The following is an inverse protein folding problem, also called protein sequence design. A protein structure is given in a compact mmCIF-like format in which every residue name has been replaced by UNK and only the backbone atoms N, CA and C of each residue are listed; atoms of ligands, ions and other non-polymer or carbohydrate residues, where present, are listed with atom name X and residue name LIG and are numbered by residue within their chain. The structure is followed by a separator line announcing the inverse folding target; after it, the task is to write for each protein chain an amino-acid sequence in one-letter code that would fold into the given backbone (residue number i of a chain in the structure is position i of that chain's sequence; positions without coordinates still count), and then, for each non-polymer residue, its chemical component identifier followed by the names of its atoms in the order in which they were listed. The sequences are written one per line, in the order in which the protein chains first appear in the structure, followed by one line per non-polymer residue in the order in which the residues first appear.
data_IF_439234380918
#
_entry.id   IF_439234380918
#
_cell.length_a   1.000
_cell.length_b   1.000
_cell.length_c   1.000
_cell.angle_alpha   90.00
_cell.angle_beta   90.00
_cell.angle_gamma   90.00
#
_symmetry.space_group_name_H-M   'P 1'
#
loop_
_entity.id
_entity.type
_entity.pdbx_description
1 polymer ?
#
# COMPACT_ATOMS: atom_id res chain seq x y z
N UNK A 1 18.12 -6.84 46.41
CA UNK A 1 16.72 -6.78 45.48
C UNK A 1 15.92 -5.13 45.36
N UNK A 2 16.39 -4.28 46.24
CA UNK A 2 15.88 -3.05 46.35
C UNK A 2 16.47 -2.11 45.71
N UNK A 3 18.48 -2.55 46.14
CA UNK A 3 19.13 -1.61 45.48
C UNK A 3 19.45 -2.28 43.35
N UNK A 4 19.16 -3.43 43.16
CA UNK A 4 19.24 -3.80 41.68
C UNK A 4 17.75 -3.00 40.86
N UNK A 5 16.88 -2.93 41.84
CA UNK A 5 15.26 -2.15 41.65
C UNK A 5 15.49 -0.85 41.21
N UNK A 6 16.21 -0.21 42.07
CA UNK A 6 16.49 1.20 42.23
C UNK A 6 17.29 1.78 41.23
N UNK A 7 18.48 0.50 40.63
CA UNK A 7 19.50 1.14 39.77
C UNK A 7 18.63 0.77 37.99
N UNK A 8 17.85 -0.43 38.23
CA UNK A 8 17.51 -0.38 36.68
C UNK A 8 16.10 0.78 36.68
N UNK A 9 15.26 1.11 37.83
CA UNK A 9 14.57 1.98 37.61
C UNK A 9 15.16 3.17 37.12
N UNK A 10 16.42 3.92 37.71
CA UNK A 10 17.22 4.89 37.46
C UNK A 10 17.60 4.75 35.65
N UNK A 11 18.10 3.40 35.25
CA UNK A 11 18.69 3.42 33.94
C UNK A 11 17.48 3.39 32.92
N UNK A 12 15.97 3.25 33.33
CA UNK A 12 15.33 3.29 32.50
C UNK A 12 14.68 4.45 32.34
N UNK A 13 14.81 5.43 33.23
CA UNK A 13 14.54 6.76 33.22
C UNK A 13 15.63 7.69 32.97
N UNK A 14 16.79 7.14 32.46
CA UNK A 14 17.84 7.89 31.82
C UNK A 14 18.17 7.26 30.39
N UNK A 15 17.46 6.33 29.82
CA UNK A 15 16.90 5.88 28.56
C UNK A 15 15.93 6.98 28.10
N UNK A 16 15.02 6.91 28.82
CA UNK A 16 13.45 7.43 28.44
C UNK A 16 13.79 9.15 28.48
N UNK A 17 14.21 9.71 28.91
CA UNK A 17 15.05 10.83 29.22
C UNK A 17 15.94 11.24 27.62
N UNK A 18 16.92 10.38 27.53
CA UNK A 18 17.63 10.12 26.19
C UNK A 18 16.49 10.25 24.76
N UNK A 19 15.91 9.36 25.16
CA UNK A 19 15.26 9.38 23.86
C UNK A 19 13.71 9.93 23.51
N UNK A 20 13.67 10.86 24.62
CA UNK A 20 12.45 12.21 24.09
C UNK A 20 13.04 13.84 24.63
N UNK A 21 14.57 13.29 24.40
CA UNK A 21 15.17 14.93 24.29
C UNK A 21 15.96 14.99 23.15
N UNK A 22 16.84 13.70 22.83
CA UNK A 22 17.41 13.80 21.38
C UNK A 22 16.37 14.09 20.43
N UNK A 23 16.33 14.86 18.95
CA UNK A 23 15.62 14.95 18.11
C UNK A 23 16.34 14.07 17.43
N UNK A 24 15.63 12.91 16.23
CA UNK A 24 16.38 12.48 15.73
C UNK A 24 17.07 13.10 14.40
N UNK A 25 18.03 12.76 13.98
CA UNK A 25 18.78 13.23 13.05
C UNK A 25 17.67 13.59 11.47
N UNK A 26 17.62 14.85 11.29
CA UNK A 26 17.30 15.13 9.65
C UNK A 26 17.27 14.71 9.15
N UNK A 27 16.48 13.29 8.67
CA UNK A 27 16.80 12.37 7.72
C UNK A 27 16.83 12.81 5.93
N UNK A 28 18.12 12.70 5.86
CA UNK A 28 18.73 13.49 4.21
C UNK A 28 18.09 12.62 3.43
N UNK A 29 16.87 13.02 2.45
CA UNK A 29 16.07 12.22 1.70
C UNK A 29 16.85 11.96 0.86
N UNK A 30 17.66 13.36 0.27
CA UNK A 30 18.74 13.31 -0.94
C UNK A 30 19.68 12.23 -1.48
N UNK A 31 20.01 10.92 -0.30
CA UNK A 31 20.99 9.79 -0.07
C UNK A 31 19.80 8.82 -0.71
N UNK A 32 18.36 9.14 -1.03
CA UNK A 32 17.58 8.09 -2.11
C UNK A 32 17.15 8.50 -3.21
N UNK A 33 17.60 9.70 -3.92
CA UNK A 33 17.39 9.68 -5.03
C UNK A 33 18.69 8.98 -5.59
N UNK A 34 18.04 7.53 -6.42
CA UNK A 34 19.10 7.09 -7.12
C UNK A 34 18.52 7.24 -8.48
N UNK A 35 19.34 8.18 -9.50
CA UNK A 35 19.29 8.63 -10.87
C UNK A 35 17.81 8.88 -11.52
N UNK A 36 17.87 10.05 -10.77
CA UNK A 36 16.60 10.99 -11.68
C UNK A 36 17.47 11.55 -12.78
N UNK A 37 18.48 11.57 -13.22
CA UNK A 37 19.01 11.54 -14.82
C UNK A 37 19.36 10.68 -15.60
N UNK A 38 18.38 9.60 -15.37
CA UNK A 38 18.41 8.61 -16.25
C UNK A 38 16.75 8.22 -16.28
N UNK A 39 15.86 9.01 -16.15
CA UNK A 39 14.50 8.99 -17.10
C UNK A 39 14.80 9.75 -17.91
N UNK A 40 15.13 9.66 -19.42
CA UNK A 40 14.64 10.02 -20.79
C UNK A 40 13.55 10.30 -20.87
N UNK A 41 12.56 10.83 -21.03
CA UNK A 41 11.31 10.62 -21.64
C UNK A 41 11.61 10.55 -23.66
N UNK A 42 11.07 9.43 -23.59
CA UNK A 42 10.98 9.56 -25.26
C UNK A 42 10.07 10.39 -26.06
N UNK A 43 10.42 11.50 -26.41
CA UNK A 43 9.48 12.63 -27.08
C UNK A 43 8.87 11.79 -28.04
N UNK A 44 7.78 11.63 -28.65
CA UNK A 44 7.09 11.67 -29.29
C UNK A 44 7.34 11.69 -30.87
N UNK A 45 7.75 10.48 -32.01
CA UNK A 45 8.25 9.97 -32.81
C UNK A 45 7.49 11.17 -33.93
N UNK A 46 8.32 11.77 -34.58
CA UNK A 46 7.81 12.30 -36.16
C UNK A 46 7.03 11.58 -37.31
N UNK A 47 5.91 11.55 -37.55
CA UNK A 47 5.36 11.24 -38.59
C UNK A 47 6.36 10.97 -39.83
N UNK A 48 6.68 10.31 -40.97
CA UNK A 48 7.22 10.75 -42.16
C UNK A 48 6.17 10.83 -43.23
N UNK A 49 6.27 12.28 -43.76
CA UNK A 49 5.86 12.02 -45.72
C UNK A 49 7.42 12.38 -45.77
N UNK A 50 7.75 12.21 -46.77
CA UNK A 50 6.85 12.01 -48.07
C UNK A 50 7.97 10.98 -49.03
N UNK A 51 6.82 11.07 -50.60
CA UNK A 51 7.18 10.82 -51.68
C UNK A 51 7.11 9.69 -52.48
N UNK A 52 6.46 8.91 -53.31
CA UNK A 52 6.94 8.77 -54.80
C UNK A 52 5.91 9.14 -55.70
N UNK A 53 6.36 9.31 -56.92
CA UNK A 53 5.94 10.34 -58.01
C UNK A 53 4.73 9.96 -58.27
N UNK A 54 4.18 11.23 -59.46
CA UNK A 54 3.32 11.53 -60.52
C UNK A 54 3.29 10.68 -61.63
N UNK A 55 2.38 10.42 -62.50
CA UNK A 55 1.38 12.14 -63.31
C UNK A 55 0.25 11.23 -63.52
N UNK A 56 -0.62 12.35 -64.17
CA UNK A 56 -1.28 12.75 -65.63
C UNK A 56 -2.71 13.41 -65.26
N UNK A 57 -2.94 15.15 -65.57
CA UNK A 57 -4.08 16.01 -65.08
C UNK A 57 -4.67 15.44 -66.37
N UNK A 58 -5.90 15.99 -66.85
CA UNK A 58 -6.99 17.53 -66.69
C UNK A 58 -7.93 17.74 -65.96
N UNK A 59 -8.39 19.07 -65.31
CA UNK A 59 -9.79 19.59 -65.80
C UNK A 59 -10.72 19.54 -64.41
N UNK A 60 -11.54 20.52 -63.91
CA UNK A 60 -11.85 21.73 -64.23
C UNK A 60 -12.46 22.36 -63.06
N UNK A 61 -11.54 23.28 -62.25
CA UNK A 61 -11.93 24.81 -62.26
C UNK A 61 -14.31 24.96 -62.39
N UNK A 62 -13.66 25.41 -60.34
CA UNK A 62 -14.91 26.33 -60.06
C UNK A 62 -14.67 26.75 -58.84
N UNK A 63 -13.56 28.39 -58.57
CA UNK A 63 -13.98 29.86 -58.79
C UNK A 63 -15.64 29.84 -57.46
N UNK A 64 -14.96 30.71 -56.43
CA UNK A 64 -16.14 31.42 -55.99
C UNK A 64 -16.96 31.28 -54.80
N UNK A 65 -17.43 32.40 -54.02
CA UNK A 65 -16.57 33.13 -53.06
C UNK A 65 -17.74 33.72 -52.20
N UNK A 66 -16.99 33.94 -50.97
CA UNK A 66 -17.61 34.82 -49.53
C UNK A 66 -18.87 34.81 -49.22
N UNK A 67 -18.84 35.25 -47.96
CA UNK A 67 -18.75 36.59 -47.12
C UNK A 67 -19.05 35.96 -45.72
N UNK A 68 -18.06 37.05 -44.80
CA UNK A 68 -18.39 36.64 -43.21
C UNK A 68 -19.33 37.31 -42.40
N UNK A 69 -18.82 36.79 -41.32
CA UNK A 69 -19.34 37.09 -40.11
C UNK A 69 -20.52 38.02 -39.78
N UNK A 70 -21.53 37.25 -38.85
CA UNK A 70 -21.86 38.05 -37.48
C UNK A 70 -21.13 37.70 -36.27
N UNK A 71 -21.11 38.72 -35.44
CA UNK A 71 -20.94 38.80 -33.89
C UNK A 71 -22.13 38.89 -32.93
N UNK A 72 -22.18 38.10 -32.01
CA UNK A 72 -22.29 38.02 -30.92
C UNK A 72 -23.98 38.76 -30.62
N UNK A 73 -24.40 38.04 -29.00
CA UNK A 73 -23.98 38.20 -27.97
C UNK A 73 -23.80 37.53 -27.10
N UNK A 74 -22.77 37.12 -26.11
CA UNK A 74 -22.09 36.42 -24.81
C UNK A 74 -23.62 36.93 -23.98
N UNK A 75 -24.55 35.57 -23.34
CA UNK A 75 -25.16 35.36 -22.07
C UNK A 75 -24.43 34.54 -21.43
N UNK A 76 -24.31 34.90 -20.21
CA UNK A 76 -23.45 34.31 -19.02
C UNK A 76 -23.63 33.09 -18.81
N UNK A 77 -23.06 32.02 -18.90
CA UNK A 77 -23.11 30.77 -18.80
C UNK A 77 -21.86 31.21 -17.59
N UNK A 78 -22.56 31.07 -15.98
CA UNK A 78 -21.58 30.88 -15.30
C UNK A 78 -20.43 29.99 -15.66
N UNK A 79 -19.45 30.58 -14.99
CA UNK A 79 -18.10 29.86 -15.39
C UNK A 79 -18.23 28.56 -14.18
N UNK A 80 -18.13 27.26 -14.26
CA UNK A 80 -17.98 26.63 -13.66
C UNK A 80 -16.22 26.57 -13.14
N UNK A 81 -16.17 27.03 -11.97
CA UNK A 81 -15.26 27.16 -11.11
C UNK A 81 -14.27 25.91 -11.20
N UNK A 82 -13.68 25.66 -12.54
CA UNK A 82 -13.07 24.59 -12.42
C UNK A 82 -11.40 24.66 -11.34
N UNK A 83 -12.05 24.81 -10.26
CA UNK A 83 -11.06 24.39 -9.19
C UNK A 83 -11.27 22.98 -9.48
N UNK A 84 -9.47 22.51 -10.06
CA UNK A 84 -9.31 21.66 -10.09
C UNK A 84 -9.41 20.72 -8.48
N UNK A 85 -10.18 19.99 -8.80
CA UNK A 85 -10.95 19.40 -7.76
C UNK A 85 -10.33 18.12 -7.55
N UNK A 86 -9.29 18.02 -6.56
CA UNK A 86 -8.75 17.51 -6.01
C UNK A 86 -9.20 16.44 -5.47
N UNK A 87 -9.01 15.12 -5.31
CA UNK A 87 -9.97 14.05 -4.35
C UNK A 87 -8.81 13.39 -3.69
N UNK A 88 -9.33 13.06 -2.10
CA UNK A 88 -8.79 12.40 -1.56
C UNK A 88 -9.15 10.94 -1.10
N UNK A 89 -7.87 10.39 -1.01
CA UNK A 89 -8.25 8.31 -1.22
C UNK A 89 -7.17 8.30 -0.07
N UNK A 90 -8.56 7.84 0.68
CA UNK A 90 -8.58 6.87 1.93
C UNK A 90 -8.26 5.06 1.35
N UNK A 91 -7.12 4.89 1.53
CA UNK A 91 -6.83 3.79 1.57
C UNK A 91 -6.67 2.75 2.74
N UNK A 92 -5.63 1.56 2.36
CA UNK A 92 -6.10 0.55 3.47
C UNK A 92 -6.92 -0.09 4.53
N UNK A 93 -7.69 0.71 3.93
CA UNK A 93 -8.82 0.61 5.01
C UNK A 93 -9.69 -1.20 5.07
N UNK A 94 -9.20 -1.68 6.73
CA UNK A 94 -9.45 -3.45 6.47
C UNK A 94 -11.11 -3.81 5.85
N UNK A 95 -11.23 -4.25 5.78
CA UNK A 95 -12.39 -4.74 4.93
C UNK A 95 -13.94 -4.89 5.74
N UNK A 96 -13.42 -5.26 7.31
CA UNK A 96 -14.25 -5.45 8.38
C UNK A 96 -14.79 -4.10 8.91
N UNK A 97 -13.54 -3.22 8.74
CA UNK A 97 -13.98 -1.90 8.97
C UNK A 97 -14.49 -0.69 8.48
N UNK A 98 -14.78 -0.96 7.16
CA UNK A 98 -15.24 -0.10 6.13
C UNK A 98 -16.59 0.47 6.35
N UNK A 99 -17.67 -0.28 7.54
CA UNK A 99 -19.02 0.34 7.17
C UNK A 99 -18.63 1.32 8.38
N UNK A 100 -17.67 1.49 9.68
CA UNK A 100 -17.30 2.46 10.39
C UNK A 100 -16.51 3.18 9.73
N UNK A 101 -15.99 3.06 8.64
CA UNK A 101 -15.30 4.29 7.95
C UNK A 101 -16.21 4.86 7.17
N UNK A 102 -17.11 4.57 6.89
CA UNK A 102 -18.27 5.25 6.34
C UNK A 102 -19.65 5.92 6.84
N UNK A 103 -19.44 5.45 8.28
CA UNK A 103 -20.21 6.02 9.06
C UNK A 103 -19.12 7.38 9.65
N UNK A 104 -17.90 7.34 9.85
CA UNK A 104 -17.29 8.35 10.55
C UNK A 104 -16.95 9.53 9.69
N UNK A 105 -17.07 9.26 7.79
CA UNK A 105 -17.24 10.28 6.98
C UNK A 105 -18.80 10.90 7.06
N UNK A 106 -20.05 10.45 7.48
CA UNK A 106 -21.27 10.56 7.45
C UNK A 106 -21.29 11.31 8.86
N UNK A 107 -20.37 11.25 9.59
CA UNK A 107 -20.96 11.91 11.50
C UNK A 107 -20.17 13.43 10.97
N UNK A 108 -18.96 13.44 10.15
CA UNK A 108 -18.36 14.34 10.57
C UNK A 108 -18.08 15.04 9.42
N UNK A 109 -19.42 14.78 7.98
CA UNK A 109 -19.72 15.68 6.95
C UNK A 109 -19.08 15.96 5.80
N UNK A 110 -17.81 15.08 5.97
CA UNK A 110 -16.50 15.13 5.03
C UNK A 110 -16.29 14.64 4.05
N UNK A 111 -18.24 14.44 3.12
CA UNK A 111 -18.26 14.27 1.70
C UNK A 111 -18.62 13.14 1.76
N UNK A 112 -19.44 12.20 0.44
CA UNK A 112 -19.87 10.85 0.19
C UNK A 112 -18.69 10.67 -0.43
N UNK A 113 -18.59 9.52 -0.66
CA UNK A 113 -17.08 8.50 -1.46
C UNK A 113 -17.96 8.72 -3.02
N UNK A 114 -17.43 8.80 -4.33
CA UNK A 114 -17.35 8.54 -4.86
C UNK A 114 -17.34 7.67 -5.82
N UNK A 115 -18.53 6.82 -6.58
CA UNK A 115 -18.38 5.12 -6.63
C UNK A 115 -18.53 4.08 -5.56
N UNK A 116 -18.34 3.15 -6.04
CA UNK A 116 -17.91 2.17 -4.77
C UNK A 116 -16.56 2.02 -4.36
N UNK A 117 -16.35 1.09 -3.04
CA UNK A 117 -15.19 1.01 -2.64
C UNK A 117 -14.62 0.12 -3.64
N UNK A 118 -13.21 0.20 -4.23
CA UNK A 118 -12.04 -0.75 -4.76
C UNK A 118 -12.16 -1.37 -3.70
N UNK A 119 -11.82 -3.00 -3.51
CA UNK A 119 -11.56 -4.17 -2.41
C UNK A 119 -10.26 -4.57 -3.27
N UNK A 120 -9.27 -4.85 -2.69
CA UNK A 120 -8.00 -5.47 -2.89
C UNK A 120 -7.28 -6.61 -1.78
N UNK A 121 -7.14 -7.86 -2.66
CA UNK A 121 -6.96 -8.78 -1.45
C UNK A 121 -5.34 -9.46 -1.41
N UNK A 122 -4.41 -8.99 -0.50
CA UNK A 122 -2.92 -9.30 -0.32
C UNK A 122 -3.00 -10.13 0.41
N UNK A 123 -2.48 -11.73 -0.37
CA UNK A 123 -1.95 -13.05 0.32
C UNK A 123 -1.19 -12.95 1.29
N UNK A 124 -1.11 -13.41 2.58
CA UNK A 124 0.22 -13.64 3.25
C UNK A 124 0.65 -15.11 3.57
N UNK A 125 1.63 -15.51 2.90
CA UNK A 125 2.37 -16.83 3.11
C UNK A 125 3.15 -17.12 4.30
N UNK A 126 3.33 -18.45 4.58
CA UNK A 126 4.39 -18.84 5.78
C UNK A 126 4.44 -19.76 5.53
N UNK A 127 5.74 -20.44 5.92
CA UNK A 127 6.79 -21.68 5.83
C UNK A 127 6.03 -22.12 7.15
N UNK A 128 5.59 -23.61 7.44
CA UNK A 128 5.30 -23.85 8.80
C UNK A 128 5.34 -25.79 8.09
N UNK A 129 4.97 -26.53 9.66
CA UNK A 129 5.08 -27.97 9.66
C UNK A 129 3.70 -28.04 10.30
N UNK A 130 2.87 -29.05 9.46
CA UNK A 130 1.40 -29.40 9.95
C UNK A 130 1.25 -29.87 11.28
N UNK A 131 0.18 -29.57 11.92
CA UNK A 131 0.18 -30.42 13.62
C UNK A 131 0.91 -30.05 14.41
N UNK A 132 0.98 -30.58 15.80
CA UNK A 132 1.29 -31.68 16.18
C UNK A 132 0.42 -32.39 16.71
N UNK A 133 0.17 -33.91 17.30
CA UNK A 133 -0.90 -34.17 17.85
C UNK A 133 -1.00 -33.40 19.82
N UNK A 134 0.01 -33.10 19.71
CA UNK A 134 0.49 -32.52 21.07
C UNK A 134 1.51 -31.42 21.29
N UNK A 135 0.90 -30.74 22.24
CA UNK A 135 1.64 -29.45 22.48
C UNK A 135 3.06 -30.65 22.81
N UNK A 136 3.11 -31.49 23.75
CA UNK A 136 4.70 -32.05 24.19
C UNK A 136 5.24 -32.55 22.60
N UNK A 137 4.54 -33.23 21.68
CA UNK A 137 5.02 -33.21 20.17
C UNK A 137 5.74 -32.33 19.42
N UNK A 138 4.77 -31.55 19.61
CA UNK A 138 5.42 -29.72 19.15
C UNK A 138 7.08 -29.43 19.65
N UNK A 139 6.77 -29.27 20.96
CA UNK A 139 8.25 -29.02 21.63
C UNK A 139 9.50 -30.01 21.05
N UNK A 140 8.95 -31.28 20.98
CA UNK A 140 10.06 -32.45 20.79
C UNK A 140 10.28 -31.91 19.46
N UNK A 141 9.18 -31.53 18.30
CA UNK A 141 10.25 -31.17 17.28
C UNK A 141 10.92 -29.73 17.31
N UNK A 142 10.59 -29.52 17.77
CA UNK A 142 11.50 -27.75 18.10
C UNK A 142 12.49 -28.07 18.65
N UNK A 143 13.18 -29.39 19.51
CA UNK A 143 14.42 -29.51 19.75
C UNK A 143 15.09 -30.12 18.75
N UNK A 144 14.86 -30.92 18.09
CA UNK A 144 14.91 -31.41 16.99
C UNK A 144 15.27 -30.54 15.55
N UNK A 145 14.63 -29.46 15.36
CA UNK A 145 14.97 -28.27 15.00
C UNK A 145 15.98 -27.16 15.09
N UNK A 146 16.29 -27.13 16.22
CA UNK A 146 17.40 -26.55 17.16
C UNK A 146 18.64 -27.66 16.31
N UNK A 147 18.48 -28.68 16.56
CA UNK A 147 19.26 -29.81 16.61
C UNK A 147 19.60 -29.66 15.27
N UNK A 148 19.03 -29.31 14.06
CA UNK A 148 19.38 -29.12 12.87
C UNK A 148 20.13 -27.69 12.75
N UNK A 149 20.13 -26.60 13.92
CA UNK A 149 20.77 -26.02 13.14
C UNK A 149 20.33 -24.45 12.99
N UNK A 150 18.47 -24.52 13.72
CA UNK A 150 18.05 -23.85 13.55
C UNK A 150 17.62 -23.32 15.10
N UNK A 151 17.62 -21.19 14.89
CA UNK A 151 17.96 -20.65 15.84
C UNK A 151 15.94 -20.80 16.50
N UNK A 152 16.38 -20.31 17.95
CA UNK A 152 14.62 -20.58 18.29
C UNK A 152 13.70 -18.91 17.65
N UNK A 153 14.40 -18.18 17.55
CA UNK A 153 13.77 -17.06 16.52
C UNK A 153 13.35 -17.73 15.33
N UNK A 154 14.02 -18.73 14.89
CA UNK A 154 13.72 -19.17 13.49
C UNK A 154 12.20 -19.96 12.81
N UNK A 155 11.52 -20.15 14.49
CA UNK A 155 10.53 -21.38 14.24
C UNK A 155 9.43 -20.87 15.42
N UNK A 156 8.49 -21.16 15.61
CA UNK A 156 7.30 -20.29 16.91
C UNK A 156 5.69 -21.76 16.82
N UNK A 157 5.86 -22.31 17.58
CA UNK A 157 4.97 -23.16 17.91
C UNK A 157 3.52 -21.98 18.29
N UNK A 158 2.31 -22.79 17.09
CA UNK A 158 1.06 -21.92 17.14
C UNK A 158 0.42 -22.32 18.49
N UNK A 159 -0.23 -20.99 19.29
CA UNK A 159 -0.86 -21.64 20.15
C UNK A 159 -2.48 -21.16 20.25
N UNK A 160 -3.16 -20.98 18.96
CA UNK A 160 -4.01 -20.51 18.45
C UNK A 160 -5.17 -21.67 18.65
N UNK A 161 -6.62 -21.49 19.24
CA UNK A 161 -6.93 -22.10 19.15
C UNK A 161 -7.31 -22.81 17.41
N UNK A 162 -7.88 -23.90 17.04
CA UNK A 162 -8.46 -24.11 16.08
C UNK A 162 -7.72 -25.36 15.10
N UNK A 163 -7.57 -25.81 13.51
CA UNK A 163 -7.30 -26.42 12.87
C UNK A 163 -5.43 -26.48 13.19
N UNK A 164 -4.78 -25.12 13.21
CA UNK A 164 -3.37 -24.79 13.42
C UNK A 164 -2.82 -25.56 14.48
N UNK A 165 -3.80 -25.24 15.82
CA UNK A 165 -3.18 -25.53 16.78
C UNK A 165 -2.01 -26.71 17.09
N UNK A 166 -1.14 -26.00 17.57
CA UNK A 166 0.43 -27.10 17.83
C UNK A 166 1.30 -27.07 16.51
N UNK A 167 0.65 -26.55 15.60
CA UNK A 167 1.93 -26.33 14.19
C UNK A 167 2.92 -25.64 14.29
N UNK A 168 3.81 -25.89 13.71
CA UNK A 168 5.61 -25.18 14.08
C UNK A 168 5.41 -23.95 12.84
N UNK A 169 5.15 -22.82 13.17
CA UNK A 169 5.74 -21.74 11.96
C UNK A 169 7.20 -21.51 11.71
N UNK A 170 7.31 -21.52 10.42
CA UNK A 170 8.95 -21.07 10.43
C UNK A 170 9.43 -19.99 9.98
N UNK A 171 8.27 -19.11 9.90
CA UNK A 171 8.10 -17.52 9.32
C UNK A 171 7.18 -17.09 8.50
N UNK A 172 6.48 -15.78 8.27
CA UNK A 172 5.41 -15.02 7.54
C UNK A 172 5.90 -14.35 6.67
N UNK A 173 5.28 -14.42 5.19
CA UNK A 173 6.19 -13.59 4.19
C UNK A 173 4.69 -12.95 3.43
N UNK A 174 4.92 -11.58 2.86
CA UNK A 174 4.17 -11.15 2.46
C UNK A 174 4.06 -11.28 0.75
N UNK A 175 5.25 -12.67 0.04
CA UNK A 175 5.49 -12.97 -1.34
C UNK A 175 5.62 -14.37 -0.92
N UNK A 176 5.14 -15.15 -2.21
CA UNK A 176 5.36 -16.59 -2.27
C UNK A 176 6.46 -17.07 -2.27
N UNK A 177 7.62 -16.27 -2.83
CA UNK A 177 8.67 -16.00 -3.53
C UNK A 177 9.20 -16.26 -2.26
N UNK A 178 9.43 -15.06 -1.25
CA UNK A 178 10.18 -15.08 -0.50
C UNK A 178 9.57 -16.45 0.67
N UNK A 179 8.55 -17.12 0.56
CA UNK A 179 8.60 -18.25 1.72
C UNK A 179 8.81 -19.22 0.75
N UNK A 180 8.86 -19.68 -0.21
CA UNK A 180 9.88 -20.54 -1.55
C UNK A 180 11.28 -20.68 -0.78
N UNK A 181 11.61 -19.17 -0.99
CA UNK A 181 13.24 -19.13 -0.32
C UNK A 181 13.68 -19.93 0.65
N UNK A 182 12.74 -19.16 1.56
CA UNK A 182 12.79 -19.70 3.49
C UNK A 182 12.86 -21.56 3.02
N UNK A 183 11.58 -21.48 2.83
CA UNK A 183 11.21 -23.21 2.39
C UNK A 183 12.46 -24.11 2.15
N UNK A 184 13.53 -23.32 0.72
CA UNK A 184 14.56 -24.11 0.28
C UNK A 184 15.61 -23.95 1.76
N UNK A 185 16.06 -23.27 1.92
CA UNK A 185 16.61 -22.14 3.06
C UNK A 185 16.53 -23.97 4.10
N UNK A 186 15.75 -24.23 4.46
CA UNK A 186 15.00 -25.06 5.69
C UNK A 186 15.39 -26.24 5.75
N UNK A 187 14.55 -26.74 4.21
CA UNK A 187 15.04 -27.58 3.81
C UNK A 187 16.47 -28.16 4.07
N UNK A 188 17.45 -27.62 3.35
CA UNK A 188 18.91 -27.58 3.15
C UNK A 188 19.74 -27.75 4.67
N UNK A 189 18.80 -27.75 5.66
CA UNK A 189 19.25 -27.97 6.86
C UNK A 189 18.54 -28.96 7.19
N UNK A 190 17.89 -29.56 6.26
CA UNK A 190 17.53 -31.17 7.08
C UNK A 190 16.10 -31.15 7.04
N UNK A 191 15.02 -30.04 7.43
CA UNK A 191 13.30 -29.88 7.63
C UNK A 191 12.90 -30.52 6.54
N UNK A 192 12.98 -31.86 6.31
CA UNK A 192 11.89 -32.56 5.40
C UNK A 192 9.98 -32.07 5.54
N UNK A 193 9.97 -31.75 6.63
CA UNK A 193 8.11 -31.31 6.99
C UNK A 193 7.95 -30.28 7.05
N UNK A 194 8.92 -29.49 6.76
CA UNK A 194 8.10 -28.17 6.10
C UNK A 194 7.40 -27.50 4.79
N UNK A 195 6.64 -26.80 5.10
CA UNK A 195 6.25 -26.69 3.37
C UNK A 195 5.50 -25.58 3.56
N UNK A 196 5.09 -24.77 2.56
CA UNK A 196 4.73 -23.29 2.28
C UNK A 196 2.83 -23.15 1.93
N UNK A 197 2.68 -22.19 2.57
CA UNK A 197 1.14 -21.95 2.42
C UNK A 197 0.22 -20.72 2.66
N UNK A 198 -0.74 -20.55 2.31
CA UNK A 198 -1.39 -19.34 2.47
C UNK A 198 -2.12 -18.87 4.00
N UNK A 199 -1.45 -18.79 4.95
CA UNK A 199 -1.63 -18.21 6.37
C UNK A 199 -2.92 -17.37 6.14
N UNK A 200 -3.31 -16.02 5.50
CA UNK A 200 -4.22 -15.61 5.87
C UNK A 200 -4.72 -14.88 4.47
N UNK A 201 -5.51 -14.06 3.87
CA UNK A 201 -6.08 -13.25 2.60
C UNK A 201 -6.29 -12.14 3.76
N UNK A 202 -5.72 -11.04 3.83
CA UNK A 202 -5.86 -9.89 3.92
C UNK A 202 -6.55 -9.09 2.97
N UNK A 203 -8.29 -8.08 3.41
CA UNK A 203 -8.58 -7.62 2.15
C UNK A 203 -8.90 -6.10 2.59
N UNK A 204 -8.94 -5.23 1.94
CA UNK A 204 -8.33 -3.88 2.22
C UNK A 204 -9.56 -2.99 1.54
N UNK A 205 -10.61 -2.10 1.58
CA UNK A 205 -11.16 -1.01 0.67
C UNK A 205 -10.36 -0.11 0.69
N UNK A 206 -10.46 0.75 -0.51
CA UNK A 206 -9.87 2.29 -0.70
C UNK A 206 -11.58 3.04 -1.14
N UNK A 207 -11.16 4.23 -0.91
CA UNK A 207 -12.93 5.25 -0.65
C UNK A 207 -11.89 6.15 -1.59
N UNK A 208 -13.11 7.17 -2.60
CA UNK A 208 -12.44 8.38 -3.25
C UNK A 208 -13.15 8.91 -2.75
N UNK A 209 -12.90 10.60 -1.91
CA UNK A 209 -13.65 11.55 -1.30
C UNK A 209 -13.53 12.60 -2.00
N UNK A 210 -14.23 13.71 -2.64
CA UNK A 210 -13.59 15.06 -3.05
C UNK A 210 -13.30 16.03 -2.08
N UNK A 211 -12.15 16.44 -2.42
CA UNK A 211 -11.74 17.51 -1.48
C UNK A 211 -12.86 18.44 -1.88
N UNK A 212 -13.49 19.17 -0.71
CA UNK A 212 -13.71 20.55 -1.11
C UNK A 212 -12.34 21.86 -0.70
N UNK A 213 -12.40 21.84 0.45
CA UNK A 213 -11.19 22.73 1.24
C UNK A 213 -10.13 21.50 1.96
N UNK A 214 -8.86 22.55 2.01
CA UNK A 214 -7.84 21.63 3.09
C UNK A 214 -8.61 20.99 4.13
N UNK A 215 -9.33 21.93 5.10
CA UNK A 215 -10.02 21.24 6.10
C UNK A 215 -10.61 20.42 5.98
N UNK A 216 -10.76 19.89 4.70
CA UNK A 216 -11.76 18.12 4.60
C UNK A 216 -10.71 17.33 4.38
N UNK A 217 -9.36 17.67 4.04
CA UNK A 217 -8.33 16.67 4.01
C UNK A 217 -7.74 16.51 5.31
N UNK A 218 -7.68 17.65 6.50
CA UNK A 218 -7.02 17.34 7.93
C UNK A 218 -8.12 17.08 8.40
N UNK A 219 -9.57 16.80 8.42
CA UNK A 219 -10.34 16.11 8.88
C UNK A 219 -10.07 14.64 8.61
N UNK A 220 -10.51 14.36 7.35
CA UNK A 220 -10.16 12.98 6.95
C UNK A 220 -9.01 12.20 7.24
N UNK A 221 -7.28 12.55 7.49
CA UNK A 221 -6.36 12.79 8.13
C UNK A 221 -6.77 12.10 9.19
N UNK A 222 -7.04 13.18 10.01
CA UNK A 222 -7.96 12.93 11.66
C UNK A 222 -8.34 11.73 11.46
N UNK A 223 -9.62 11.30 11.16
CA UNK A 223 -9.85 10.13 11.45
C UNK A 223 -9.66 8.70 10.64
N UNK A 224 -8.63 9.08 9.32
CA UNK A 224 -8.21 7.85 8.79
C UNK A 224 -7.15 6.98 9.97
N UNK A 225 -6.72 7.79 11.00
CA UNK A 225 -5.61 7.64 11.83
C UNK A 225 -6.65 6.26 13.23
N UNK A 226 -8.29 6.60 13.31
CA UNK A 226 -8.95 5.84 13.85
C UNK A 226 -8.97 4.57 13.50
N UNK A 227 -8.58 4.45 12.25
CA UNK A 227 -9.04 3.28 11.59
C UNK A 227 -7.29 2.98 11.49
N UNK A 228 -6.64 1.67 12.02
CA UNK A 228 -5.78 1.49 12.07
C UNK A 228 -5.28 0.82 10.96
N UNK A 229 -3.72 1.33 10.45
CA UNK A 229 -3.02 0.94 9.51
C UNK A 229 -3.93 1.61 7.68
N UNK A 230 -4.87 3.12 8.16
CA UNK A 230 -5.10 3.00 7.31
C UNK A 230 -4.78 4.66 6.99
N UNK A 231 -4.65 5.07 5.42
CA UNK A 231 -4.36 6.11 5.16
C UNK A 231 -4.36 7.16 4.15
N UNK A 232 -4.64 8.68 4.06
CA UNK A 232 -4.93 9.69 2.97
C UNK A 232 -4.27 10.33 2.54
N UNK A 233 -3.93 9.96 0.92
CA UNK A 233 -3.24 10.40 0.22
C UNK A 233 -4.16 10.95 -1.24
N UNK A 234 -3.46 12.22 -1.72
CA UNK A 234 -3.78 13.08 -2.78
C UNK A 234 -4.24 11.90 -4.37
N UNK A 235 -5.75 12.15 -4.59
CA UNK A 235 -5.69 11.02 -6.05
C UNK A 235 -6.34 12.33 -7.19
N UNK A 236 -6.30 11.88 -8.50
CA UNK A 236 -7.38 12.02 -9.22
C UNK A 236 -8.59 11.87 -9.08
N UNK A 237 -9.61 12.86 -9.03
CA UNK A 237 -10.98 12.43 -9.05
C UNK A 237 -11.21 11.75 -10.19
N UNK A 238 -12.38 10.54 -10.03
CA UNK A 238 -12.84 9.83 -11.38
C UNK A 238 -13.60 10.60 -12.17
N UNK A 239 -13.92 10.37 -13.15
CA UNK A 239 -15.17 11.13 -14.61
C UNK A 239 -15.88 11.05 -13.95
#
# INVERSE_FOLDING_TARGET
MKWLFIALLIANLLVFGYTHLSEPPAQDWHQREVHAERAKLLAEAPKPADADKAPTTPSTEDKAAATEATSAPVAEAGTPTNTTQQCLRWESIPLPDLARAKQLLDTLQIGKPIGNPRIESKKRFWVYMLPQPSLSDAHRKTEELQALGLSEQDFFIVNDAGRWRNAISLGVYSTLEAAKQRLDVVQEKGVKSARVGVRETLRFASLIIPQGDEATGSRLAGISADIKGSEVNLADCPP
#
